data_IF_327504167112
#
_entry.id   IF_327504167112
#
_cell.length_a   1.000
_cell.length_b   1.000
_cell.length_c   1.000
_cell.angle_alpha   90.00
_cell.angle_beta   90.00
_cell.angle_gamma   90.00
#
_symmetry.space_group_name_H-M   'P 1'
#
loop_
_entity.id
_entity.type
_entity.pdbx_description
1 polymer ?
#
# COMPACT_ATOMS: atom_id res chain seq x y z
N UNK A 1 79.12 -24.99 22.45
CA UNK A 1 78.23 -25.87 22.53
C UNK A 1 76.89 -25.44 21.91
N UNK A 2 76.44 -26.47 21.24
CA UNK A 2 75.29 -26.37 20.26
C UNK A 2 74.51 -25.61 19.56
N UNK A 3 73.99 -25.72 18.64
CA UNK A 3 73.76 -26.88 17.69
C UNK A 3 73.12 -25.91 16.36
N UNK A 4 73.28 -26.36 14.88
CA UNK A 4 72.12 -25.95 13.87
C UNK A 4 71.22 -27.05 13.90
N UNK A 5 70.52 -27.30 12.80
CA UNK A 5 70.09 -26.55 11.41
C UNK A 5 68.29 -26.09 11.36
N UNK A 6 67.95 -25.72 10.15
CA UNK A 6 68.15 -25.73 8.77
C UNK A 6 67.33 -24.83 8.13
N UNK A 7 68.62 -24.72 6.87
CA UNK A 7 67.35 -24.77 5.33
C UNK A 7 66.88 -23.49 5.25
N UNK A 8 67.02 -22.66 3.79
CA UNK A 8 66.84 -22.59 2.70
C UNK A 8 67.55 -21.29 1.85
N UNK A 9 68.81 -21.44 1.23
CA UNK A 9 68.56 -20.29 0.40
C UNK A 9 67.87 -20.14 -1.07
N UNK A 10 67.46 -19.06 -1.50
CA UNK A 10 67.68 -18.84 -2.74
C UNK A 10 68.19 -17.39 -3.15
N UNK A 11 68.70 -17.05 -4.40
CA UNK A 11 69.02 -15.50 -4.44
C UNK A 11 68.56 -15.82 -6.35
N UNK A 12 68.51 -14.82 -6.96
CA UNK A 12 67.88 -14.41 -8.03
C UNK A 12 68.22 -13.32 -8.52
N UNK A 13 69.51 -13.32 -9.65
CA UNK A 13 70.17 -11.80 -10.42
C UNK A 13 68.95 -12.02 -11.33
N UNK A 14 69.32 -10.63 -12.30
CA UNK A 14 69.11 -9.80 -13.54
C UNK A 14 69.50 -10.81 -14.61
N UNK A 15 68.83 -11.24 -15.71
CA UNK A 15 69.16 -11.00 -16.89
C UNK A 15 68.06 -10.52 -18.60
N UNK A 16 68.37 -9.28 -18.88
CA UNK A 16 67.81 -8.99 -20.08
C UNK A 16 67.97 -10.26 -21.29
N UNK A 17 66.85 -9.92 -21.77
CA UNK A 17 66.96 -10.05 -23.47
C UNK A 17 65.77 -10.01 -24.16
N UNK A 18 65.73 -8.88 -25.17
CA UNK A 18 65.29 -9.35 -26.56
C UNK A 18 64.06 -9.36 -27.24
N UNK A 19 63.63 -8.79 -28.24
CA UNK A 19 62.51 -8.10 -28.67
C UNK A 19 61.94 -9.57 -29.95
N UNK A 20 61.33 -10.23 -29.99
CA UNK A 20 60.72 -11.14 -31.10
C UNK A 20 59.43 -10.34 -31.47
N UNK A 21 59.00 -10.39 -32.82
CA UNK A 21 57.58 -9.73 -33.72
C UNK A 21 57.24 -10.92 -34.07
N UNK A 22 56.21 -11.31 -33.26
CA UNK A 22 55.00 -12.07 -33.52
C UNK A 22 53.52 -11.71 -33.68
N UNK A 23 53.41 -11.67 -34.81
CA UNK A 23 51.91 -11.22 -35.54
C UNK A 23 51.04 -12.41 -34.64
N UNK A 24 50.13 -11.97 -33.53
CA UNK A 24 49.02 -12.23 -33.26
C UNK A 24 48.07 -11.80 -33.93
N UNK A 25 47.02 -12.62 -34.56
CA UNK A 25 45.94 -12.30 -34.77
C UNK A 25 44.99 -11.85 -33.59
N UNK A 26 44.72 -11.06 -33.45
CA UNK A 26 43.56 -10.65 -32.34
C UNK A 26 42.22 -11.46 -32.78
N UNK A 27 42.31 -12.13 -32.06
CA UNK A 27 40.41 -13.16 -32.32
C UNK A 27 38.98 -11.85 -31.81
N UNK A 28 38.28 -12.08 -32.36
CA UNK A 28 37.04 -11.01 -32.72
C UNK A 28 36.05 -10.80 -30.82
N UNK A 29 37.02 -9.94 -30.32
CA UNK A 29 36.19 -9.70 -28.94
C UNK A 29 34.49 -10.19 -28.66
N UNK A 30 33.59 -11.20 -28.86
CA UNK A 30 32.49 -11.00 -28.81
C UNK A 30 31.80 -10.18 -28.03
N UNK A 31 31.11 -9.23 -28.57
CA UNK A 31 30.03 -8.05 -28.37
C UNK A 31 29.08 -8.97 -26.90
N UNK A 32 29.42 -8.73 -25.95
CA UNK A 32 28.25 -9.20 -24.09
C UNK A 32 27.02 -8.10 -24.99
N UNK A 33 26.03 -9.04 -25.58
CA UNK A 33 24.92 -8.59 -25.82
C UNK A 33 24.33 -7.76 -24.50
N UNK A 34 23.75 -6.23 -23.58
CA UNK A 34 23.19 -6.49 -22.83
C UNK A 34 22.04 -7.32 -22.35
N UNK A 35 22.29 -8.39 -21.37
CA UNK A 35 21.34 -9.05 -20.04
C UNK A 35 20.25 -8.40 -20.07
N UNK A 36 19.17 -8.81 -20.68
CA UNK A 36 17.43 -8.34 -20.72
C UNK A 36 17.42 -7.71 -18.88
N UNK A 37 17.17 -6.31 -18.86
CA UNK A 37 17.03 -5.51 -17.60
C UNK A 37 15.91 -6.54 -17.21
N UNK A 38 16.45 -7.28 -15.92
CA UNK A 38 15.22 -7.62 -15.31
C UNK A 38 13.95 -6.69 -14.78
N UNK A 39 12.64 -7.75 -15.74
CA UNK A 39 11.72 -6.51 -15.86
C UNK A 39 11.19 -6.55 -14.13
N UNK A 40 11.33 -5.47 -14.19
CA UNK A 40 10.95 -4.95 -12.13
C UNK A 40 9.37 -4.46 -12.22
N UNK A 41 8.86 -5.54 -11.56
CA UNK A 41 7.56 -5.28 -11.07
C UNK A 41 6.88 -3.83 -10.76
N UNK A 42 6.35 -3.51 -11.52
CA UNK A 42 5.59 -1.61 -11.49
C UNK A 42 4.69 -2.11 -10.11
N UNK A 43 4.99 -0.37 -9.37
CA UNK A 43 5.08 -0.22 -8.24
C UNK A 43 3.93 0.98 -8.05
N UNK A 44 2.97 0.97 -7.48
CA UNK A 44 1.92 1.65 -6.88
C UNK A 44 2.08 2.16 -5.43
N UNK A 45 3.28 3.44 -4.85
CA UNK A 45 3.25 3.68 -3.80
C UNK A 45 2.34 5.22 -3.49
N UNK A 46 1.90 5.07 -2.05
CA UNK A 46 0.57 5.98 -1.47
C UNK A 46 1.47 6.04 -0.40
N UNK A 47 1.28 7.22 0.29
CA UNK A 47 1.15 7.94 1.69
C UNK A 47 0.27 8.20 1.80
N UNK A 48 -0.59 7.96 3.14
CA UNK A 48 -1.65 8.64 3.89
C UNK A 48 -1.15 9.14 5.12
N UNK A 49 -1.53 10.81 4.81
CA UNK A 49 -1.27 11.72 5.56
C UNK A 49 -2.77 11.93 6.59
N UNK A 50 -2.95 11.74 7.64
CA UNK A 50 -4.27 11.93 8.63
C UNK A 50 -3.92 12.96 9.49
N UNK A 51 -4.83 13.72 9.64
CA UNK A 51 -4.47 14.43 10.55
C UNK A 51 -5.65 13.83 11.62
N UNK A 52 -5.00 14.39 13.02
CA UNK A 52 -5.46 13.56 14.23
C UNK A 52 -5.86 14.87 15.51
N UNK A 53 -6.42 16.09 14.85
CA UNK A 53 -6.49 16.79 15.72
C UNK A 53 -7.59 16.57 16.30
N UNK A 54 -7.98 17.56 17.51
CA UNK A 54 -9.78 17.25 18.18
C UNK A 54 -10.66 17.53 17.19
N UNK A 55 -10.07 18.63 16.04
CA UNK A 55 -11.28 19.42 15.30
C UNK A 55 -11.76 18.28 14.24
N UNK A 56 -10.87 17.09 14.20
CA UNK A 56 -10.97 16.28 13.18
C UNK A 56 -12.60 14.98 14.23
N UNK A 57 -12.86 15.49 15.66
CA UNK A 57 -13.73 14.62 15.93
C UNK A 57 -15.15 14.28 15.00
N UNK A 58 -15.14 13.01 15.02
CA UNK A 58 -16.86 13.20 14.01
C UNK A 58 -16.55 12.69 12.56
N UNK A 59 -15.49 13.65 12.30
CA UNK A 59 -14.51 13.43 10.46
C UNK A 59 -13.71 12.26 10.52
N UNK A 60 -13.16 12.19 11.28
CA UNK A 60 -11.69 11.18 11.20
C UNK A 60 -12.60 9.37 9.91
N UNK A 61 -13.59 9.24 11.01
CA UNK A 61 -13.98 7.74 10.38
C UNK A 61 -14.24 7.99 8.94
N UNK A 62 -14.79 9.35 8.31
CA UNK A 62 -15.41 9.44 6.70
C UNK A 62 -13.86 9.58 6.26
N UNK A 63 -12.65 9.94 6.54
CA UNK A 63 -11.71 10.28 5.92
C UNK A 63 -11.10 9.08 5.64
N UNK A 64 -11.16 8.34 7.35
CA UNK A 64 -10.56 6.89 6.88
C UNK A 64 -11.18 6.14 5.91
N UNK A 65 -13.10 5.63 5.51
CA UNK A 65 -13.22 5.14 5.06
C UNK A 65 -13.13 5.50 3.17
N UNK A 66 -12.78 6.87 3.02
CA UNK A 66 -12.60 7.06 1.79
C UNK A 66 -11.30 7.41 1.28
N UNK A 67 -9.85 7.17 1.87
CA UNK A 67 -8.25 6.91 1.94
C UNK A 67 -8.56 5.59 1.85
N UNK A 68 -9.50 4.89 2.64
CA UNK A 68 -9.70 2.61 2.48
C UNK A 68 -9.94 2.95 0.56
N UNK A 69 -11.09 3.17 0.42
CA UNK A 69 -12.05 2.99 -1.17
C UNK A 69 -10.70 3.44 -2.09
N UNK A 70 -10.02 4.77 -1.65
CA UNK A 70 -8.63 4.37 -2.75
C UNK A 70 -7.54 3.81 -2.86
N UNK A 71 -7.48 2.76 -1.45
CA UNK A 71 -6.75 1.86 -1.95
C UNK A 71 -7.12 0.60 -1.77
N UNK A 72 -8.38 0.84 -2.25
CA UNK A 72 -8.74 -0.06 -2.88
C UNK A 72 -9.02 -0.39 -4.35
N UNK A 73 -9.00 0.76 -4.56
CA UNK A 73 -9.03 1.49 -6.42
C UNK A 73 -8.08 0.91 -6.84
N UNK A 74 -7.25 1.64 -6.15
CA UNK A 74 -5.37 1.22 -6.70
C UNK A 74 -4.96 0.18 -6.70
N UNK A 75 -5.59 -1.00 -5.68
CA UNK A 75 -5.87 -2.62 -6.04
C UNK A 75 -6.23 -2.95 -7.08
N UNK A 76 -6.75 -2.28 -7.67
CA UNK A 76 -7.48 -2.92 -9.21
C UNK A 76 -6.37 -2.76 -10.52
N UNK A 77 -5.64 -1.87 -10.01
CA UNK A 77 -4.59 -1.10 -11.60
C UNK A 77 -3.47 -2.41 -11.50
N UNK A 78 -3.61 -2.04 -13.34
CA UNK A 78 -2.47 -3.26 -14.01
C UNK A 78 -1.43 -2.08 -14.66
N UNK A 79 -0.51 -2.55 -14.75
CA UNK A 79 0.01 -1.66 -15.98
C UNK A 79 0.65 -2.78 -16.71
N UNK A 80 0.66 -2.69 -18.05
CA UNK A 80 1.19 -3.70 -19.45
C UNK A 80 0.52 -5.33 -18.78
N UNK A 81 -0.56 -4.79 -18.34
CA UNK A 81 -1.38 -6.59 -17.88
C UNK A 81 -0.71 -7.04 -16.90
N UNK A 82 0.55 -6.61 -15.99
CA UNK A 82 0.78 -7.06 -15.06
C UNK A 82 0.40 -6.08 -13.37
N UNK A 83 0.41 -7.01 -12.64
CA UNK A 83 -0.24 -6.52 -11.22
C UNK A 83 0.24 -5.36 -10.35
N UNK A 84 0.31 -5.09 -10.49
CA UNK A 84 1.50 -3.78 -9.62
C UNK A 84 1.55 -4.42 -8.38
N UNK A 85 3.03 -3.79 -7.95
CA UNK A 85 3.31 -3.95 -5.94
C UNK A 85 2.65 -2.46 -5.20
N UNK A 86 1.72 -2.56 -4.57
CA UNK A 86 0.93 -1.23 -3.84
C UNK A 86 1.52 -1.51 -2.95
N UNK A 87 2.49 -0.39 -2.36
CA UNK A 87 3.09 -0.19 -1.16
C UNK A 87 2.07 0.99 -0.68
N UNK A 88 1.79 1.24 0.75
CA UNK A 88 1.18 1.98 1.17
C UNK A 88 1.89 2.48 3.04
N UNK A 89 2.00 3.79 2.99
CA UNK A 89 2.66 4.24 4.46
C UNK A 89 1.48 4.99 5.09
N UNK A 90 1.56 5.24 6.07
CA UNK A 90 0.37 6.29 7.03
C UNK A 90 1.30 7.03 7.81
N UNK A 91 1.03 8.40 8.27
CA UNK A 91 1.81 9.12 8.95
C UNK A 91 0.25 9.65 9.78
N UNK A 92 0.50 10.16 10.70
CA UNK A 92 -0.70 11.07 11.69
C UNK A 92 0.03 12.32 12.02
N UNK A 93 -0.66 13.46 12.04
CA UNK A 93 -0.06 14.95 12.37
C UNK A 93 -1.11 15.41 12.80
N UNK A 94 -1.03 16.52 13.03
CA UNK A 94 -1.99 17.27 14.18
C UNK A 94 -1.92 17.44 16.05
N UNK A 95 -1.32 16.49 16.31
CA UNK A 95 -1.51 15.68 17.67
C UNK A 95 -0.40 16.52 18.64
N UNK A 96 -1.43 16.98 19.31
CA UNK A 96 0.03 17.56 20.71
C UNK A 96 0.76 17.13 21.34
N UNK A 97 0.03 15.84 21.52
CA UNK A 97 1.00 14.71 22.24
C UNK A 97 2.24 14.11 21.99
N UNK A 98 2.08 14.51 20.13
CA UNK A 98 3.39 14.51 19.54
C UNK A 98 4.67 15.36 19.62
N UNK A 99 5.70 15.22 20.51
CA UNK A 99 6.78 15.77 20.49
C UNK A 99 7.25 17.04 19.81
N UNK A 100 7.40 18.42 20.20
CA UNK A 100 7.58 19.20 19.23
C UNK A 100 9.44 19.07 17.94
N UNK A 101 9.77 18.44 18.79
CA UNK A 101 11.08 17.67 18.24
C UNK A 101 10.63 16.71 16.83
N UNK A 102 9.72 15.85 16.78
CA UNK A 102 9.15 15.57 16.10
C UNK A 102 8.39 16.23 14.79
N UNK A 103 7.89 17.40 15.06
CA UNK A 103 7.52 18.31 13.94
C UNK A 103 5.79 18.16 14.18
N UNK A 104 5.50 17.32 15.41
CA UNK A 104 3.76 17.10 15.57
C UNK A 104 3.59 16.30 14.50
N UNK A 105 4.36 15.71 13.83
CA UNK A 105 3.61 14.40 13.28
C UNK A 105 4.53 12.84 13.46
N UNK A 106 3.98 12.40 12.72
CA UNK A 106 4.86 10.94 13.34
C UNK A 106 4.40 9.52 12.14
N UNK A 107 4.83 9.34 11.35
CA UNK A 107 5.12 8.11 10.73
C UNK A 107 5.27 6.84 11.24
N UNK A 108 3.79 6.42 11.22
CA UNK A 108 2.87 5.28 12.18
C UNK A 108 3.53 4.12 11.29
N UNK A 109 3.88 3.96 10.12
CA UNK A 109 3.72 3.05 9.03
C UNK A 109 4.64 3.37 7.71
N UNK A 110 5.60 2.59 7.55
CA UNK A 110 6.75 2.94 6.14
C UNK A 110 5.71 2.69 5.46
N UNK A 111 6.43 2.82 3.92
CA UNK A 111 5.96 1.70 2.87
C UNK A 111 5.88 0.63 2.80
N UNK A 112 4.37 -0.60 3.09
CA UNK A 112 4.59 -1.78 3.10
C UNK A 112 3.68 -2.35 2.43
N UNK A 113 3.79 -3.38 1.78
CA UNK A 113 2.48 -4.35 1.14
C UNK A 113 1.73 -5.07 2.13
N UNK A 114 1.72 -5.05 3.92
CA UNK A 114 1.36 -5.34 4.34
C UNK A 114 0.51 -4.41 4.47
N UNK A 115 -1.06 -4.61 3.60
CA UNK A 115 -2.03 -4.11 3.89
C UNK A 115 -3.36 -3.80 5.10
N UNK A 116 -2.84 -5.45 5.63
CA UNK A 116 -3.73 -5.18 7.29
C UNK A 116 -2.94 -4.41 8.26
N UNK A 117 -1.72 -3.78 7.78
CA UNK A 117 -1.18 -3.27 9.05
C UNK A 117 -1.49 -1.68 8.45
N UNK A 118 -1.97 -1.75 7.70
CA UNK A 118 -2.22 -0.04 6.98
C UNK A 118 -3.74 -0.22 7.56
N UNK A 119 -5.06 -0.94 7.24
CA UNK A 119 -5.72 -0.91 7.63
C UNK A 119 -5.85 -0.77 9.56
N UNK A 120 -5.36 -1.78 10.14
CA UNK A 120 -5.05 -1.62 11.24
C UNK A 120 -5.00 -0.40 12.19
N UNK A 121 -3.86 0.22 11.72
CA UNK A 121 -3.37 1.49 12.43
C UNK A 121 -4.04 2.02 12.06
N UNK A 122 -4.35 2.48 10.74
CA UNK A 122 -5.39 3.45 10.25
C UNK A 122 -6.63 3.87 10.84
N UNK A 123 -7.55 2.62 11.19
CA UNK A 123 -8.71 2.42 11.69
C UNK A 123 -8.53 2.51 13.43
N UNK A 124 -6.76 2.23 13.69
CA UNK A 124 -6.51 2.33 15.38
C UNK A 124 -6.20 3.33 15.77
N UNK A 125 -6.19 4.31 15.06
CA UNK A 125 -5.91 6.35 15.02
C UNK A 125 -6.93 6.81 16.17
N UNK A 126 -6.82 7.85 16.91
CA UNK A 126 -7.78 8.65 18.22
C UNK A 126 -7.62 10.02 17.73
N UNK A 127 -8.48 11.15 17.67
CA UNK A 127 -8.12 12.23 17.54
C UNK A 127 -8.15 12.92 18.78
N UNK A 128 -7.05 13.55 19.16
CA UNK A 128 -6.34 13.98 20.33
C UNK A 128 -5.85 16.01 19.70
N UNK A 129 -6.43 16.58 20.40
CA UNK A 129 -5.89 18.23 19.98
C UNK A 129 -4.88 18.37 19.72
N UNK A 130 -4.62 19.29 18.86
CA UNK A 130 -3.09 20.27 18.32
C UNK A 130 -3.56 20.41 17.19
N UNK A 131 -2.33 21.76 16.57
CA UNK A 131 -2.33 22.48 15.16
C UNK A 131 -1.89 21.72 13.86
N UNK A 132 -2.91 21.64 12.83
CA UNK A 132 -2.33 21.12 11.36
C UNK A 132 -1.10 21.63 11.19
N UNK A 133 -0.46 20.70 10.48
CA UNK A 133 0.79 20.97 9.84
C UNK A 133 1.25 20.38 8.27
N UNK A 134 0.34 21.19 7.49
CA UNK A 134 0.61 20.59 6.45
C UNK A 134 1.54 20.39 5.36
N UNK A 135 2.13 21.55 5.24
CA UNK A 135 3.63 21.42 4.70
C UNK A 135 4.66 20.84 5.27
N UNK A 136 4.47 20.70 6.55
CA UNK A 136 5.71 19.68 7.53
C UNK A 136 5.57 18.18 7.37
N UNK A 137 4.05 17.80 7.18
CA UNK A 137 3.88 16.40 6.73
C UNK A 137 3.98 15.75 5.19
N UNK A 138 3.93 17.24 4.59
CA UNK A 138 3.94 16.76 3.04
C UNK A 138 5.88 16.27 2.81
N UNK A 139 6.52 17.62 3.32
CA UNK A 139 7.88 17.54 3.39
C UNK A 139 8.66 16.13 3.92
N UNK A 140 7.96 16.00 5.38
CA UNK A 140 8.69 14.55 6.21
C UNK A 140 8.48 13.63 5.19
N UNK A 141 6.62 13.40 4.45
CA UNK A 141 6.41 11.59 3.28
C UNK A 141 7.71 12.19 2.42
N UNK A 142 7.62 13.27 1.73
CA UNK A 142 8.63 13.37 0.44
C UNK A 142 9.76 13.34 0.94
N UNK A 143 10.37 13.01 1.71
CA UNK A 143 11.61 13.04 1.90
C UNK A 143 12.14 11.32 2.66
N UNK A 144 11.45 11.46 4.00
CA UNK A 144 11.37 10.30 4.83
C UNK A 144 10.82 8.55 4.59
N UNK A 145 10.13 8.46 3.10
CA UNK A 145 9.54 7.55 2.85
C UNK A 145 10.87 6.68 1.21
N UNK A 146 10.86 5.47 1.28
CA UNK A 146 11.31 5.10 0.69
C UNK A 146 11.12 5.25 -0.85
N UNK A 147 10.78 5.98 -1.68
CA UNK A 147 10.10 6.48 -2.67
C UNK A 147 11.14 5.71 -4.02
N UNK A 148 10.17 4.69 -4.78
CA UNK A 148 10.49 3.76 -6.33
C UNK A 148 11.40 5.09 -7.19
N UNK A 149 12.43 4.49 -7.44
CA UNK A 149 13.09 5.80 -8.25
C UNK A 149 12.68 5.04 -9.83
N UNK A 150 11.32 4.33 -10.24
CA UNK A 150 10.97 4.40 -11.24
C UNK A 150 10.08 5.77 -11.76
N UNK A 151 10.20 5.80 -13.16
CA UNK A 151 9.98 6.95 -13.67
C UNK A 151 8.17 6.56 -14.11
N UNK A 152 7.69 5.07 -14.31
CA UNK A 152 6.63 4.88 -14.69
C UNK A 152 6.38 4.49 -13.81
N UNK A 153 6.41 4.14 -12.54
CA UNK A 153 6.29 4.11 -10.46
C UNK A 153 5.19 5.29 -10.41
N UNK A 154 3.44 4.86 -10.04
CA UNK A 154 2.81 5.95 -9.56
C UNK A 154 3.28 6.47 -8.08
N UNK A 155 3.37 7.53 -7.99
CA UNK A 155 3.88 7.51 -6.51
C UNK A 155 2.91 8.71 -6.13
N UNK A 156 1.99 8.79 -4.89
CA UNK A 156 0.82 9.42 -4.82
C UNK A 156 1.00 9.83 -2.86
N UNK A 157 0.76 11.24 -2.73
CA UNK A 157 0.12 11.70 -1.57
C UNK A 157 -0.97 11.82 -1.46
N UNK A 158 -2.03 11.59 0.04
CA UNK A 158 -3.08 11.83 0.09
C UNK A 158 -3.26 12.26 1.58
N UNK A 159 -3.23 13.45 1.59
CA UNK A 159 -3.47 14.45 2.69
C UNK A 159 -4.89 14.38 3.18
N UNK A 160 -5.35 14.37 4.44
CA UNK A 160 -6.62 14.32 5.27
C UNK A 160 -6.67 15.25 6.45
N UNK A 161 -7.53 16.27 6.48
CA UNK A 161 -7.72 17.46 7.55
C UNK A 161 -8.96 17.95 7.31
N UNK A 162 -8.99 19.65 8.64
CA UNK A 162 -10.38 20.16 8.44
C UNK A 162 -9.71 21.69 8.92
N UNK A 163 -8.46 22.08 8.96
CA UNK A 163 -7.78 23.48 9.24
C UNK A 163 -7.12 24.35 8.24
N UNK A 164 -7.09 25.37 8.39
CA UNK A 164 -6.28 25.72 7.24
C UNK A 164 -4.82 25.02 6.91
N UNK A 165 -4.48 25.03 5.53
CA UNK A 165 -3.43 24.56 4.96
C UNK A 165 -2.05 25.03 4.58
N UNK A 166 -2.40 26.05 5.51
CA UNK A 166 -1.04 27.25 5.74
C UNK A 166 -0.27 27.07 6.97
N UNK A 167 -0.68 26.65 7.83
CA UNK A 167 -0.29 26.57 8.57
C UNK A 167 0.93 25.69 9.39
N UNK A 168 1.94 26.54 10.26
CA UNK A 168 3.38 25.73 9.86
C UNK A 168 4.00 26.41 9.90
N UNK A 169 5.39 26.49 9.97
CA UNK A 169 6.84 27.38 9.74
C UNK A 169 7.04 26.33 8.42
N UNK A 170 7.08 25.27 7.70
CA UNK A 170 7.07 24.73 6.31
C UNK A 170 6.28 25.51 5.54
N UNK A 171 6.39 26.51 4.23
CA UNK A 171 5.98 26.85 2.99
C UNK A 171 5.44 25.63 2.54
N UNK A 172 4.14 25.34 2.46
CA UNK A 172 3.15 23.99 1.70
C UNK A 172 3.44 24.21 0.02
N UNK A 173 3.80 25.09 -0.32
CA UNK A 173 4.36 25.81 -1.59
C UNK A 173 5.30 25.24 -2.31
N UNK A 174 6.23 25.10 -1.45
CA UNK A 174 7.72 24.61 -1.48
C UNK A 174 7.53 23.22 -0.82
N UNK A 175 7.39 22.67 -0.13
CA UNK A 175 6.88 21.33 0.18
C UNK A 175 5.77 20.18 -1.27
N UNK A 176 5.16 21.15 -1.55
CA UNK A 176 4.11 20.01 -2.65
C UNK A 176 5.19 20.26 -4.10
N UNK A 177 5.69 21.67 -4.30
CA UNK A 177 7.03 21.43 -5.50
C UNK A 177 7.94 20.87 -5.36
N UNK A 178 8.41 20.38 -3.98
CA UNK A 178 9.85 19.78 -3.70
C UNK A 178 8.92 17.92 -4.06
N UNK A 179 7.68 17.75 -3.59
CA UNK A 179 6.95 16.30 -4.01
C UNK A 179 6.86 16.36 -5.79
N UNK A 180 5.96 17.05 -6.17
CA UNK A 180 5.87 17.07 -7.49
C UNK A 180 7.62 16.90 -8.21
N UNK A 181 8.57 17.90 -8.08
CA UNK A 181 9.70 17.45 -8.40
C UNK A 181 10.50 15.81 -8.66
N UNK A 182 9.84 15.06 -7.14
CA UNK A 182 10.35 13.46 -7.70
C UNK A 182 9.22 12.70 -7.63
N UNK A 183 8.19 13.69 -8.66
CA UNK A 183 7.59 12.58 -9.80
C UNK A 183 6.22 11.97 -8.57
N UNK A 184 6.14 13.19 -7.17
CA UNK A 184 4.90 12.31 -6.30
C UNK A 184 3.95 13.47 -6.32
N UNK A 185 2.67 12.84 -6.80
CA UNK A 185 1.71 13.64 -7.13
C UNK A 185 0.80 13.95 -5.68
N UNK A 186 0.47 15.17 -5.15
CA UNK A 186 -0.14 15.52 -4.07
C UNK A 186 -1.83 15.61 -3.80
N UNK A 187 -3.05 14.96 -3.52
CA UNK A 187 -4.01 14.69 -3.45
C UNK A 187 -4.38 15.47 -2.30
N UNK A 188 -5.60 15.84 -2.10
CA UNK A 188 -6.01 16.70 -0.74
C UNK A 188 -7.39 16.55 -0.36
N UNK A 189 -7.70 16.04 1.29
CA UNK A 189 -9.18 15.72 0.98
C UNK A 189 -9.08 16.62 2.10
N UNK A 190 -10.16 18.06 2.15
CA UNK A 190 -10.75 18.62 2.81
C UNK A 190 -12.30 17.81 3.92
N UNK A 191 -11.87 17.96 4.98
CA UNK A 191 -12.59 17.17 5.41
C UNK A 191 -14.05 18.37 6.19
N UNK A 192 -14.75 19.09 5.30
CA UNK A 192 -15.72 20.47 5.34
C UNK A 192 -16.53 20.72 4.32
N UNK A 193 -16.89 22.12 3.99
CA UNK A 193 -17.32 22.49 3.12
C UNK A 193 -16.42 22.90 2.60
N UNK A 194 -16.69 22.53 0.58
CA UNK A 194 -15.64 23.15 -0.53
C UNK A 194 -15.57 24.31 -0.19
N UNK A 195 -16.12 25.02 -0.56
CA UNK A 195 -15.59 26.66 -0.57
C UNK A 195 -14.57 26.99 0.42
N UNK A 196 -14.96 26.35 1.63
CA UNK A 196 -13.47 26.69 3.24
C UNK A 196 -12.32 26.14 2.63
N UNK A 197 -12.39 24.33 1.85
CA UNK A 197 -11.16 24.13 1.76
C UNK A 197 -10.28 24.85 0.77
N UNK A 198 -10.94 25.75 -0.59
CA UNK A 198 -10.90 26.42 -1.34
C UNK A 198 -10.21 27.48 -1.12
N UNK A 199 -11.00 28.23 -0.04
CA UNK A 199 -10.09 29.28 0.86
C UNK A 199 -9.28 29.33 1.69
N UNK A 200 -9.22 28.04 2.24
CA UNK A 200 -7.76 27.84 2.98
C UNK A 200 -6.89 26.91 2.31
N UNK A 201 -6.42 26.96 0.96
CA UNK A 201 -5.18 26.39 0.61
C UNK A 201 -5.41 24.95 0.32
N UNK A 202 -6.50 24.07 0.02
CA UNK A 202 -6.41 22.80 0.13
C UNK A 202 -6.49 22.57 -1.63
N UNK A 203 -7.45 23.62 -2.21
CA UNK A 203 -7.16 23.26 -3.86
C UNK A 203 -5.39 23.05 -4.25
N UNK A 204 -5.21 24.39 -3.96
CA UNK A 204 -3.87 24.92 -4.34
C UNK A 204 -2.67 24.35 -3.97
N UNK A 205 -2.81 23.65 -2.70
CA UNK A 205 -1.80 22.54 -2.68
C UNK A 205 -2.25 21.34 -3.41
N UNK A 206 -3.13 20.95 -3.70
CA UNK A 206 -3.26 19.94 -4.61
C UNK A 206 -3.09 20.06 -6.39
N UNK A 207 -3.19 21.65 -6.69
CA UNK A 207 -2.66 22.23 -8.00
C UNK A 207 -1.11 22.43 -8.29
N UNK A 208 -0.73 22.57 -7.16
CA UNK A 208 0.55 23.21 -6.87
C UNK A 208 1.48 21.32 -7.00
N UNK A 209 1.00 20.65 -7.20
CA UNK A 209 1.66 19.04 -7.33
C UNK A 209 0.73 18.38 -7.83
N UNK A 210 0.17 18.41 -9.11
CA UNK A 210 -0.41 17.72 -10.47
C UNK A 210 -1.83 16.81 -10.22
N UNK A 211 -2.16 17.12 -8.66
CA UNK A 211 -3.14 16.86 -7.24
C UNK A 211 -4.98 16.90 -8.09
N UNK A 212 -5.23 16.11 -6.98
CA UNK A 212 -6.91 16.59 -7.00
C UNK A 212 -7.42 16.84 -5.57
N UNK A 213 -8.20 17.94 -5.17
CA UNK A 213 -8.95 18.53 -4.50
C UNK A 213 -10.15 17.51 -4.07
N UNK A 214 -10.64 17.17 -2.96
CA UNK A 214 -11.90 17.26 -2.13
C UNK A 214 -12.30 17.71 -1.26
N UNK A 215 -13.34 17.27 -1.35
CA UNK A 215 -13.87 18.34 -0.01
C UNK A 215 -15.49 16.96 0.50
N UNK A 216 -14.98 16.63 1.56
CA UNK A 216 -15.60 16.16 2.38
C UNK A 216 -16.97 16.59 3.75
N UNK A 217 -17.73 16.96 2.96
CA UNK A 217 -18.62 17.86 3.74
C UNK A 217 -19.86 16.90 4.51
N UNK A 218 -19.53 16.92 6.00
CA UNK A 218 -20.40 15.77 7.37
C UNK A 218 -21.45 16.06 7.26
N UNK A 219 -22.06 17.82 6.71
CA UNK A 219 -23.69 18.40 6.74
C UNK A 219 -24.30 17.73 5.79
N UNK A 220 -23.67 17.35 4.84
CA UNK A 220 -24.67 16.52 3.65
C UNK A 220 -24.00 15.17 4.55
N UNK A 221 -25.57 15.04 4.85
CA UNK A 221 -26.38 13.76 5.43
C UNK A 221 -25.56 12.56 3.51
N UNK A 222 -24.85 12.12 3.58
CA UNK A 222 -24.39 10.61 2.89
C UNK A 222 -25.12 9.87 3.63
N UNK A 223 -26.23 9.33 3.77
CA UNK A 223 -26.06 8.38 4.46
C UNK A 223 -25.56 7.01 3.66
N UNK A 224 -25.08 6.47 4.46
CA UNK A 224 -24.45 5.18 4.16
C UNK A 224 -25.47 4.16 3.63
N UNK A 225 -25.46 4.16 2.52
CA UNK A 225 -26.25 3.20 1.70
C UNK A 225 -26.25 1.75 2.13
N UNK A 226 -27.10 1.23 2.86
CA UNK A 226 -27.40 0.01 3.03
C UNK A 226 -27.28 -1.07 1.86
N UNK A 227 -26.69 -2.01 1.95
CA UNK A 227 -27.12 -2.70 0.82
C UNK A 227 -27.43 -4.35 1.04
N UNK A 228 -28.21 -4.97 0.46
CA UNK A 228 -28.73 -6.17 0.63
C UNK A 228 -27.36 -6.92 0.70
N UNK A 229 -26.31 -7.10 -0.13
CA UNK A 229 -25.27 -7.36 0.03
C UNK A 229 -23.85 -7.71 1.35
N UNK A 230 -24.05 -6.44 1.76
CA UNK A 230 -23.12 -5.92 3.12
C UNK A 230 -22.98 -7.37 4.20
N UNK A 231 -24.23 -8.13 4.04
CA UNK A 231 -23.95 -9.13 5.50
C UNK A 231 -23.22 -10.43 4.44
N UNK A 232 -23.66 -10.58 3.17
CA UNK A 232 -22.73 -11.84 2.52
C UNK A 232 -21.45 -11.58 2.20
N UNK A 233 -21.20 -10.08 2.35
CA UNK A 233 -19.64 -9.96 2.16
C UNK A 233 -18.93 -10.52 3.54
N UNK A 234 -19.67 -9.63 4.35
CA UNK A 234 -18.97 -10.02 5.79
C UNK A 234 -18.79 -11.29 6.26
N UNK A 235 -19.49 -12.42 5.37
CA UNK A 235 -19.66 -13.92 6.59
C UNK A 235 -18.29 -14.11 4.82
N UNK A 236 -18.39 -14.03 4.17
CA UNK A 236 -16.86 -14.18 2.95
C UNK A 236 -15.65 -14.24 3.32
N UNK A 237 -15.92 -12.48 4.22
CA UNK A 237 -14.59 -12.54 5.07
C UNK A 237 -13.96 -12.97 5.75
N UNK A 238 -14.80 -13.57 6.47
CA UNK A 238 -14.59 -14.61 7.71
C UNK A 238 -14.60 -15.84 7.11
N UNK A 239 -14.64 -16.47 5.73
CA UNK A 239 -14.42 -17.45 5.44
C UNK A 239 -13.22 -17.51 4.94
N UNK A 240 -12.55 -16.39 4.14
CA UNK A 240 -11.18 -16.25 3.54
C UNK A 240 -10.42 -16.59 4.48
N UNK A 241 -10.63 -15.67 5.88
CA UNK A 241 -9.88 -15.89 7.18
C UNK A 241 -9.41 -17.89 7.80
N UNK A 242 -10.47 -18.31 7.31
CA UNK A 242 -10.37 -19.70 7.29
C UNK A 242 -9.63 -20.51 6.45
N UNK A 243 -8.87 -19.69 5.26
CA UNK A 243 -8.21 -20.32 4.06
C UNK A 243 -6.41 -19.72 4.70
N UNK A 244 -6.02 -18.70 5.83
CA UNK A 244 -4.90 -18.85 6.04
C UNK A 244 -4.20 -19.88 6.74
N UNK A 245 -2.78 -20.18 6.30
CA UNK A 245 -2.14 -20.97 6.90
C UNK A 245 -1.21 -20.25 7.26
N UNK A 246 -0.47 -19.87 8.12
CA UNK A 246 0.27 -18.98 8.85
C UNK A 246 1.48 -19.92 9.17
N UNK A 247 2.37 -19.75 8.83
CA UNK A 247 3.74 -20.23 9.18
C UNK A 247 5.04 -19.57 10.10
N UNK A 248 6.37 -19.91 10.44
CA UNK A 248 6.78 -19.37 11.63
C UNK A 248 6.55 -19.42 13.08
N UNK A 249 7.38 -18.55 14.07
CA UNK A 249 6.83 -18.92 15.53
C UNK A 249 5.74 -18.86 15.45
N UNK A 250 4.84 -19.84 16.19
CA UNK A 250 3.89 -20.06 17.33
C UNK A 250 3.21 -18.71 17.46
N UNK A 251 4.09 -17.82 18.17
CA UNK A 251 3.34 -16.64 18.60
C UNK A 251 3.32 -15.66 17.60
N UNK A 252 3.70 -15.71 16.52
CA UNK A 252 3.52 -14.99 15.54
C UNK A 252 2.02 -15.61 14.56
N UNK A 253 2.03 -16.67 14.77
CA UNK A 253 1.12 -17.47 13.89
C UNK A 253 -0.26 -17.10 14.60
N UNK A 254 -0.28 -17.35 16.16
CA UNK A 254 -1.54 -16.30 16.72
C UNK A 254 -2.27 -15.26 16.78
N UNK A 255 -0.74 -14.76 16.75
CA UNK A 255 -1.18 -13.14 16.46
C UNK A 255 -1.55 -13.09 15.33
N UNK A 256 -1.24 -13.12 14.16
CA UNK A 256 -1.43 -12.98 12.92
C UNK A 256 -2.94 -13.33 12.45
N UNK A 257 -3.66 -14.70 13.22
CA UNK A 257 -4.59 -14.71 13.40
C UNK A 257 -5.83 -14.55 13.93
N UNK A 258 -5.30 -13.92 14.98
CA UNK A 258 -6.24 -12.80 16.01
C UNK A 258 -6.29 -11.70 14.90
N UNK A 259 -5.29 -11.27 14.45
CA UNK A 259 -5.34 -9.77 13.37
C UNK A 259 -6.60 -9.96 12.55
N UNK A 260 -6.64 -10.61 11.81
CA UNK A 260 -7.87 -10.96 10.87
C UNK A 260 -8.98 -10.97 11.57
N UNK A 261 -9.74 -11.64 12.67
CA UNK A 261 -10.40 -11.48 13.27
C UNK A 261 -10.89 -10.21 14.15
N UNK A 262 -9.71 -9.51 14.76
CA UNK A 262 -10.04 -8.53 15.40
C UNK A 262 -10.39 -7.20 14.04
N UNK A 263 -9.48 -7.61 13.03
CA UNK A 263 -9.79 -6.38 12.01
C UNK A 263 -11.12 -6.11 11.41
N UNK A 264 -11.99 -7.48 11.16
CA UNK A 264 -12.90 -8.06 10.60
C UNK A 264 -14.26 -7.29 11.36
N UNK A 265 -13.98 -7.66 12.96
CA UNK A 265 -15.02 -6.92 13.63
C UNK A 265 -14.46 -5.34 13.53
N UNK A 266 -13.63 -4.83 14.02
CA UNK A 266 -13.68 -3.16 13.73
C UNK A 266 -13.93 -2.66 12.14
N UNK A 267 -13.77 -3.49 11.17
CA UNK A 267 -14.66 -2.98 10.28
C UNK A 267 -15.59 -3.13 10.17
N UNK A 268 -16.06 -4.12 10.74
CA UNK A 268 -18.00 -3.93 10.87
C UNK A 268 -18.88 -3.53 11.91
N UNK A 269 -17.47 -3.13 13.22
CA UNK A 269 -18.06 -1.72 14.81
C UNK A 269 -17.50 -0.59 13.47
N UNK A 270 -17.39 -0.29 13.00
CA UNK A 270 -16.86 1.04 12.46
C UNK A 270 -17.77 1.73 11.01
N UNK A 271 -18.52 1.01 10.85
CA UNK A 271 -19.79 0.72 9.85
C UNK A 271 -19.62 -0.45 8.66
N UNK A 272 -21.27 -0.45 8.12
CA UNK A 272 -21.25 -1.74 7.77
C UNK A 272 -21.17 -1.65 6.08
N UNK A 273 -20.58 -0.53 5.95
CA UNK A 273 -19.87 -0.45 4.23
C UNK A 273 -18.02 -0.42 4.65
N UNK A 274 -17.90 -0.31 5.82
CA UNK A 274 -16.43 -0.73 5.93
C UNK A 274 -15.92 -2.18 5.61
N UNK A 275 -16.99 -3.05 6.61
CA UNK A 275 -17.29 -4.82 6.55
C UNK A 275 -16.73 -5.14 5.07
N UNK A 276 -17.65 -4.60 4.25
CA UNK A 276 -18.04 -4.41 2.84
C UNK A 276 -16.80 -4.19 2.15
N UNK A 277 -16.23 -2.67 2.64
CA UNK A 277 -15.14 -2.66 1.40
C UNK A 277 -13.63 -3.55 2.47
N UNK A 278 -13.82 -4.11 3.07
CA UNK A 278 -12.74 -5.19 3.31
C UNK A 278 -12.65 -6.27 3.18
N UNK A 279 -13.91 -6.93 2.99
CA UNK A 279 -13.95 -7.83 2.55
C UNK A 279 -13.85 -7.28 1.05
N UNK A 280 -13.79 -6.51 0.14
CA UNK A 280 -13.57 -6.40 -1.07
C UNK A 280 -12.28 -6.40 -1.54
N UNK A 281 -11.83 -6.23 -0.75
CA UNK A 281 -9.91 -5.46 -0.88
C UNK A 281 -9.64 -6.96 -0.47
N UNK A 282 -9.85 -7.89 0.49
CA UNK A 282 -9.61 -9.75 0.70
C UNK A 282 -9.70 -10.30 -0.83
N UNK A 283 -11.01 -9.63 -1.49
CA UNK A 283 -10.88 -10.54 -2.68
C UNK A 283 -10.08 -10.12 -3.90
N UNK A 284 -8.68 -9.39 -3.30
CA UNK A 284 -8.02 -8.92 -4.55
C UNK A 284 -7.25 -9.67 -4.79
N UNK A 285 -6.01 -10.10 -5.84
CA UNK A 285 -4.91 -10.15 -5.93
C UNK A 285 -3.54 -9.52 -4.94
N UNK A 286 -3.58 -7.97 -4.91
CA UNK A 286 -3.37 -7.17 -3.83
C UNK A 286 -3.23 -7.48 -2.27
N UNK A 287 -4.07 -8.75 -2.09
CA UNK A 287 -4.20 -8.99 -0.53
C UNK A 287 -3.53 -9.84 -0.33
N UNK A 288 -2.01 -10.19 0.24
CA UNK A 288 -1.32 -11.04 0.40
C UNK A 288 -0.55 -10.96 2.07
N UNK A 289 -0.23 -11.98 2.35
CA UNK A 289 0.18 -12.21 3.92
C UNK A 289 1.42 -12.61 3.76
N UNK A 290 2.60 -12.13 3.62
CA UNK A 290 4.11 -12.75 3.70
C UNK A 290 4.43 -13.70 5.04
N UNK A 291 3.78 -13.93 6.08
CA UNK A 291 3.62 -15.00 6.69
C UNK A 291 2.08 -16.18 6.52
N UNK A 292 1.52 -16.23 4.89
CA UNK A 292 0.57 -17.05 4.79
C UNK A 292 1.25 -17.82 3.71
N UNK A 293 1.73 -19.50 4.31
CA UNK A 293 2.29 -20.08 3.49
C UNK A 293 1.83 -20.76 1.91
N UNK A 294 0.03 -20.16 1.91
CA UNK A 294 -0.40 -20.68 0.71
C UNK A 294 -0.04 -19.55 -0.46
N UNK A 295 -0.05 -18.29 0.20
CA UNK A 295 0.04 -16.86 -0.45
C UNK A 295 2.07 -17.31 -0.72
N UNK A 296 2.54 -17.21 0.08
CA UNK A 296 4.21 -17.80 -0.13
C UNK A 296 4.75 -18.56 -0.96
N UNK A 297 4.22 -20.06 -1.26
CA UNK A 297 4.26 -21.16 -1.77
C UNK A 297 3.73 -20.44 -3.26
N UNK A 298 2.43 -19.87 -3.27
CA UNK A 298 1.99 -20.00 -4.48
C UNK A 298 2.38 -18.52 -5.45
N UNK A 299 3.28 -17.44 -4.86
CA UNK A 299 3.86 -16.66 -5.20
C UNK A 299 5.51 -17.10 -5.43
N UNK A 300 6.05 -18.47 -5.19
CA UNK A 300 6.99 -18.85 -5.16
C UNK A 300 8.27 -18.24 -4.35
N UNK A 301 8.01 -17.14 -3.25
CA UNK A 301 8.97 -16.91 -2.27
C UNK A 301 9.90 -18.10 -1.34
N UNK A 302 8.50 -19.12 -1.38
CA UNK A 302 8.86 -20.32 -0.11
C UNK A 302 8.62 -21.73 -0.83
N UNK A 303 9.49 -22.48 -0.97
CA UNK A 303 9.52 -23.93 -1.39
C UNK A 303 8.77 -24.82 0.17
N UNK A 304 7.64 -25.62 -0.02
CA UNK A 304 6.84 -25.55 1.00
C UNK A 304 7.97 -27.02 2.00
N UNK A 305 8.69 -27.63 0.96
CA UNK A 305 9.52 -28.65 1.11
C UNK A 305 10.67 -28.11 2.05
N UNK A 306 11.33 -26.40 2.18
CA UNK A 306 12.01 -26.17 2.60
C UNK A 306 12.07 -25.24 4.14
N UNK A 307 10.57 -25.47 4.29
CA UNK A 307 9.87 -25.12 5.57
C UNK A 307 10.09 -26.29 6.85
N UNK A 308 10.87 -25.45 7.47
CA UNK A 308 11.19 -26.65 8.85
C UNK A 308 9.87 -26.64 9.67
N UNK A 309 9.99 -27.81 9.85
CA UNK A 309 9.06 -28.65 10.80
C UNK A 309 8.28 -27.94 11.98
N UNK A 310 9.43 -27.49 12.52
CA UNK A 310 8.69 -26.47 13.79
C UNK A 310 8.18 -25.28 13.53
N UNK A 311 8.43 -24.96 12.55
CA UNK A 311 7.67 -23.30 11.90
C UNK A 311 5.96 -23.94 11.49
N UNK A 312 5.56 -25.16 10.70
CA UNK A 312 4.83 -25.43 10.53
C UNK A 312 3.69 -25.23 11.62
N UNK A 313 2.37 -25.08 10.81
CA UNK A 313 1.13 -25.44 11.87
C UNK A 313 0.76 -26.64 12.01
N UNK A 314 0.01 -26.90 13.34
CA UNK A 314 0.20 -28.26 13.94
C UNK A 314 -0.72 -29.40 12.97
N UNK A 315 -1.60 -29.35 11.92
CA UNK A 315 -2.22 -29.40 10.69
C UNK A 315 -1.68 -29.96 10.33
N UNK A 316 -0.27 -29.40 9.74
CA UNK A 316 0.66 -29.50 8.29
C UNK A 316 1.41 -30.67 8.81
N UNK A 317 1.94 -30.41 10.06
CA UNK A 317 3.09 -31.34 10.88
C UNK A 317 2.96 -32.71 10.86
N UNK A 318 1.47 -33.15 10.86
CA UNK A 318 0.94 -34.59 11.27
C UNK A 318 0.81 -35.24 9.48
N UNK A 319 1.26 -34.27 8.51
CA UNK A 319 1.08 -35.01 7.27
C UNK A 319 2.38 -35.06 6.14
N UNK A 320 2.62 -36.03 5.53
CA UNK A 320 3.44 -36.24 4.65
C UNK A 320 3.96 -35.51 3.35
N UNK A 321 4.86 -35.26 3.05
CA UNK A 321 4.90 -34.16 1.99
C UNK A 321 3.82 -34.10 1.36
N UNK A 322 3.07 -35.19 0.25
CA UNK A 322 2.45 -35.19 -0.46
C UNK A 322 1.35 -34.37 -0.46
N UNK A 323 0.64 -34.89 1.23
CA UNK A 323 -1.02 -34.19 1.38
C UNK A 323 -0.60 -32.92 1.88
N UNK A 324 0.90 -32.16 2.54
CA UNK A 324 0.95 -31.01 2.78
C UNK A 324 0.87 -30.42 1.19
N UNK A 325 1.44 -30.75 0.19
CA UNK A 325 0.90 -30.20 -0.87
C UNK A 325 -0.23 -30.08 -1.37
N UNK A 326 -0.91 -31.21 -1.13
CA UNK A 326 -2.35 -31.29 -1.40
C UNK A 326 -3.67 -30.43 -0.89
N UNK A 327 -3.16 -30.28 0.63
CA UNK A 327 -3.64 -29.44 1.68
C UNK A 327 -3.51 -27.80 1.68
N UNK A 328 -2.07 -27.24 0.83
CA UNK A 328 -1.97 -25.91 0.66
C UNK A 328 -2.89 -25.74 -0.60
N UNK A 329 -2.81 -26.83 -1.94
CA UNK A 329 -3.32 -26.62 -2.77
C UNK A 329 -5.10 -26.35 -2.94
N UNK A 330 -5.39 -27.20 -2.09
CA UNK A 330 -6.79 -27.04 -1.60
C UNK A 330 -7.14 -25.55 -0.84
N UNK A 331 -6.21 -25.37 0.22
CA UNK A 331 -6.42 -24.26 0.69
C UNK A 331 -6.45 -22.76 -0.13
N UNK A 332 -5.61 -23.00 -1.23
CA UNK A 332 -5.71 -21.99 -2.43
C UNK A 332 -6.96 -22.20 -3.26
N UNK A 333 -7.59 -23.11 -3.58
CA UNK A 333 -8.65 -23.67 -4.62
C UNK A 333 -10.02 -22.99 -3.79
N UNK A 334 -9.96 -23.47 -2.68
CA UNK A 334 -11.02 -22.67 -1.61
C UNK A 334 -11.12 -21.31 -1.60
N UNK A 335 -10.07 -20.55 -1.09
CA UNK A 335 -9.50 -19.09 -1.28
C UNK A 335 -10.01 -18.67 -2.65
N UNK A 336 -9.22 -19.06 -3.22
CA UNK A 336 -9.66 -18.74 -5.06
C UNK A 336 -11.21 -18.70 -4.93
N UNK A 337 -12.36 -19.67 -4.93
CA UNK A 337 -13.91 -19.57 -4.92
C UNK A 337 -13.89 -18.90 -4.12
N UNK A 338 -13.38 -18.49 -2.98
CA UNK A 338 -14.36 -17.27 -2.55
C UNK A 338 -13.93 -15.79 -2.51
N UNK A 339 -12.63 -15.36 -3.39
CA UNK A 339 -12.32 -14.33 -3.50
C UNK A 339 -13.59 -14.06 -5.14
N UNK A 340 -13.47 -14.76 -5.51
CA UNK A 340 -14.27 -14.81 -7.10
C UNK A 340 -15.53 -15.05 -6.35
N UNK A 341 -16.11 -14.96 -5.50
CA UNK A 341 -17.63 -15.10 -4.62
C UNK A 341 -17.19 -13.33 -4.24
N UNK A 342 -16.98 -12.86 -3.71
CA UNK A 342 -16.64 -11.86 -3.17
C UNK A 342 -16.28 -10.65 -4.40
N UNK A 343 -15.98 -11.24 -5.66
CA UNK A 343 -15.51 -9.96 -6.74
C UNK A 343 -17.23 -9.59 -7.17
N UNK A 344 -17.59 -11.26 -7.29
CA UNK A 344 -19.12 -10.93 -7.90
C UNK A 344 -19.84 -10.01 -6.94
N UNK A 345 -20.01 -10.47 -5.42
CA UNK A 345 -21.06 -9.74 -4.97
C UNK A 345 -20.64 -8.37 -4.92
N UNK A 346 -19.39 -7.88 -4.79
CA UNK A 346 -18.88 -6.56 -4.45
C UNK A 346 -19.37 -5.94 -5.87
N UNK A 347 -19.55 -6.58 -6.71
CA UNK A 347 -19.54 -5.42 -8.40
C UNK A 347 -21.27 -5.36 -8.42
N UNK A 348 -22.10 -6.08 -8.11
CA UNK A 348 -23.49 -6.29 -7.75
C UNK A 348 -23.64 -5.10 -6.49
N UNK A 349 -22.76 -4.83 -5.84
CA UNK A 349 -22.57 -3.48 -4.37
C UNK A 349 -22.59 -2.63 -4.91
N UNK A 350 -21.39 -2.66 -5.59
CA UNK A 350 -21.28 -1.10 -6.18
C UNK A 350 -22.32 -0.99 -7.62
N UNK A 351 -23.21 -1.74 -8.02
CA UNK A 351 -23.88 -1.32 -8.76
C UNK A 351 -25.01 -0.63 -8.33
N UNK A 352 -25.40 -1.40 -7.44
CA UNK A 352 -26.97 -1.25 -6.29
C UNK A 352 -26.43 0.38 -6.07
N UNK A 353 -25.53 0.64 -4.87
CA UNK A 353 -25.14 2.14 -4.56
C UNK A 353 -24.88 3.18 -6.00
N UNK A 354 -24.28 2.32 -6.93
CA UNK A 354 -24.20 3.54 -8.15
C UNK A 354 -25.57 3.93 -9.07
N UNK A 355 -26.75 3.18 -8.86
CA UNK A 355 -28.32 3.21 -9.28
C UNK A 355 -29.38 3.84 -8.07
N UNK A 356 -28.77 4.01 -6.63
CA UNK A 356 -29.20 4.45 -6.16
C UNK A 356 -28.88 6.11 -5.71
N UNK A 357 -27.79 6.41 -5.79
CA UNK A 357 -26.63 7.46 -6.05
C UNK A 357 -27.79 8.16 -7.47
N UNK A 358 -28.22 7.70 -8.39
CA UNK A 358 -28.74 8.26 -9.46
C UNK A 358 -30.04 8.70 -9.32
N UNK A 359 -30.55 7.74 -8.61
CA UNK A 359 -31.94 8.33 -8.15
C UNK A 359 -32.03 9.32 -7.04
N UNK A 360 -31.24 9.24 -6.48
CA UNK A 360 -30.80 10.45 -4.87
C UNK A 360 -30.51 11.78 -6.09
N UNK A 361 -29.66 11.59 -6.90
CA UNK A 361 -29.66 12.82 -7.87
C UNK A 361 -29.95 13.18 -8.97
N UNK A 362 -31.03 12.82 -9.47
CA UNK A 362 -32.56 13.00 -10.09
C UNK A 362 -33.17 13.86 -9.32
N UNK A 363 -33.21 13.89 -7.95
CA UNK A 363 -33.87 14.59 -7.19
C UNK A 363 -33.12 15.67 -6.47
N UNK A 364 -32.30 15.22 -6.99
CA UNK A 364 -31.03 16.94 -6.52
C UNK A 364 -29.23 16.60 -7.73
N UNK A 365 -29.05 17.60 -8.49
CA UNK A 365 -28.27 17.78 -9.01
C UNK A 365 -27.50 18.20 -8.51
N UNK A 366 -26.15 16.69 -7.97
CA UNK A 366 -24.82 16.72 -7.43
C UNK A 366 -24.09 15.54 -7.99
N UNK A 367 -23.20 15.96 -8.80
CA UNK A 367 -22.22 14.82 -9.22
C UNK A 367 -21.84 14.25 -8.21
N UNK A 368 -21.96 13.18 -7.91
CA UNK A 368 -21.39 12.38 -6.67
C UNK A 368 -19.37 12.36 -6.23
N UNK A 369 -19.12 13.00 -5.28
CA UNK A 369 -17.71 13.32 -5.20
C UNK A 369 -17.14 12.27 -5.07
N UNK A 370 -17.45 10.88 -4.86
CA UNK A 370 -16.39 9.99 -4.90
C UNK A 370 -16.28 9.29 -6.38
N UNK A 371 -17.40 9.88 -7.47
CA UNK A 371 -16.84 9.33 -8.33
C UNK A 371 -15.96 10.31 -9.23
N UNK A 372 -15.80 11.55 -8.97
CA UNK A 372 -14.74 12.83 -9.23
C UNK A 372 -13.09 12.22 -8.86
N UNK A 373 -13.02 11.86 -7.71
CA UNK A 373 -11.69 11.34 -7.16
C UNK A 373 -11.03 10.17 -7.27
N UNK A 374 -12.61 8.94 -8.03
CA UNK A 374 -11.70 8.08 -8.37
C UNK A 374 -11.35 8.31 -10.11
N UNK A 375 -12.19 8.31 -10.99
CA UNK A 375 -11.68 9.33 -11.97
C UNK A 375 -10.10 10.03 -12.15
N UNK A 376 -10.03 11.12 -11.48
CA UNK A 376 -8.86 11.89 -11.15
C UNK A 376 -7.93 11.03 -11.22
N UNK A 377 -7.77 9.91 -9.80
CA UNK A 377 -6.64 9.01 -9.79
C UNK A 377 -6.48 7.65 -10.92
N UNK A 378 -7.82 7.56 -11.71
CA UNK A 378 -7.46 6.72 -12.84
C UNK A 378 -6.52 7.76 -13.84
N UNK A 379 -7.21 8.94 -14.14
CA UNK A 379 -6.40 9.85 -14.95
C UNK A 379 -4.96 9.95 -14.58
N UNK A 380 -4.32 9.99 -13.45
CA UNK A 380 -3.31 10.24 -12.97
C UNK A 380 -2.36 9.02 -12.79
N UNK A 381 -3.35 8.09 -12.34
CA UNK A 381 -2.17 6.54 -12.95
C UNK A 381 -2.01 6.21 -14.27
N UNK A 382 -3.10 6.49 -15.36
CA UNK A 382 -2.93 6.44 -16.56
C UNK A 382 -1.91 7.42 -17.46
N UNK A 383 -1.40 8.60 -16.76
CA UNK A 383 -0.40 9.13 -17.29
C UNK A 383 0.95 8.25 -17.23
N UNK A 384 0.75 7.09 -15.96
CA UNK A 384 1.84 6.41 -15.46
C UNK A 384 1.83 5.16 -16.40
N UNK A 385 0.75 4.78 -17.13
CA UNK A 385 0.39 3.76 -18.26
C UNK A 385 -0.24 2.32 -17.20
N UNK A 386 -0.63 2.89 -15.94
CA UNK A 386 -1.96 1.76 -15.13
C UNK A 386 -3.28 2.15 -15.96
N UNK A 387 -3.72 0.91 -15.80
CA UNK A 387 -4.82 0.78 -16.59
C UNK A 387 -6.16 0.11 -15.74
N UNK A 388 -7.49 0.07 -15.22
CA UNK A 388 -7.98 -0.56 -14.39
C UNK A 388 -9.05 -0.85 -15.40
N UNK A 389 -9.27 -2.45 -15.36
CA UNK A 389 -10.48 -3.35 -15.45
C UNK A 389 -11.66 -2.30 -15.78
N UNK A 390 -12.08 -2.18 -17.03
CA UNK A 390 -13.57 -1.69 -17.09
C UNK A 390 -14.64 -2.74 -16.36
N UNK A 391 -15.43 -2.45 -15.90
CA UNK A 391 -16.24 -3.06 -15.01
C UNK A 391 -17.20 -3.49 -15.54
#
# INVERSE_FOLDING_TARGET
MKSLPACLTMFTVIAASLVGSGVHAAEPTAKETPKPAEATTPKIQMAILLDTSGSMEGLINQARTQLWKIVNELATAKQNGQTPQLQVALYEYGKSSIPKDEGYLRQIVSLTDDLDAISEELFALKTNGGKEYCGQVIQAATGGLQWSKGDDDLKLIFIAGNEAFTQGTVDYKQACSAAIGKGITVNTIFCGPQAEGIRTGWQDGASLADGSFLSIDQNRQVAAIKTPFDKKLAELSGRVNGTFVFFGRRSIRERLAKRQLSQDKAAAESAPAAAAERASFKGKKQYRSNADLVDAVTSGKVKLKDVKEEELPEELKKLDAKKRDEYIAGKQKERSAIQNEIAKISKQRKAYIAEARRKESESKQNDTLDGAIIESIRKQAGKKKFAFEKE
#
